data_IF_517984096349
#
_entry.id   IF_517984096349
#
_cell.length_a   1.000
_cell.length_b   1.000
_cell.length_c   1.000
_cell.angle_alpha   90.00
_cell.angle_beta   90.00
_cell.angle_gamma   90.00
#
_symmetry.space_group_name_H-M   'P 1'
#
loop_
_entity.id
_entity.type
_entity.pdbx_description
1 polymer ?
#
# COMPACT_ATOMS: atom_id res chain seq x y z
N UNK A 1 13.90 -17.27 -0.96
CA UNK A 1 12.99 -16.43 -1.09
C UNK A 1 13.64 -14.84 -1.59
N UNK A 2 14.22 -15.23 -2.72
CA UNK A 2 14.84 -13.80 -3.05
C UNK A 2 14.00 -12.85 -4.03
N UNK A 3 12.92 -13.71 -3.89
CA UNK A 3 11.98 -12.71 -5.05
C UNK A 3 10.95 -11.84 -4.88
N UNK A 4 10.92 -12.36 -3.62
CA UNK A 4 9.19 -11.87 -3.25
C UNK A 4 9.44 -10.56 -2.52
N UNK A 5 8.57 -9.18 -3.43
CA UNK A 5 8.80 -7.92 -2.98
C UNK A 5 8.03 -8.02 -0.91
N UNK A 6 8.88 -7.76 -0.26
CA UNK A 6 8.28 -7.20 0.93
C UNK A 6 7.99 -6.42 1.18
N UNK A 7 6.69 -5.81 1.29
CA UNK A 7 6.52 -4.83 1.77
C UNK A 7 6.01 -4.77 3.40
N UNK A 8 6.57 -3.64 3.85
CA UNK A 8 7.06 -4.19 5.19
C UNK A 8 5.44 -4.16 5.79
N UNK A 9 5.22 -4.39 7.15
CA UNK A 9 4.13 -3.90 7.70
C UNK A 9 2.84 -2.55 7.68
N UNK A 10 2.01 -3.21 6.46
CA UNK A 10 1.08 -1.79 6.52
C UNK A 10 -0.54 -2.48 6.70
N UNK A 11 -1.14 -1.72 7.40
CA UNK A 11 -2.87 -1.65 7.69
C UNK A 11 -3.62 -2.80 6.51
N UNK A 12 -3.61 -1.77 5.38
CA UNK A 12 -3.68 -2.42 4.16
C UNK A 12 -3.61 -3.41 2.97
N UNK A 13 -2.56 -4.18 3.76
CA UNK A 13 -1.65 -5.18 2.74
C UNK A 13 -1.72 -6.54 3.99
N UNK A 14 -2.12 -7.50 2.96
CA UNK A 14 -1.99 -9.30 3.01
C UNK A 14 -1.52 -10.10 2.32
N UNK A 15 -0.42 -11.13 2.35
CA UNK A 15 0.43 -11.68 1.40
C UNK A 15 0.37 -13.28 1.94
N UNK A 16 -0.47 -13.92 1.39
CA UNK A 16 -0.22 -15.09 1.05
C UNK A 16 0.83 -15.93 0.70
N UNK A 17 1.28 -16.82 1.05
CA UNK A 17 2.33 -18.11 0.33
C UNK A 17 1.59 -19.24 0.26
N UNK A 18 0.73 -19.86 -0.81
CA UNK A 18 0.53 -21.11 -1.24
C UNK A 18 1.91 -21.83 -1.70
N UNK A 19 1.69 -22.49 -1.19
CA UNK A 19 2.84 -24.33 -1.57
C UNK A 19 2.34 -25.21 -2.21
N UNK A 20 2.54 -25.56 -3.44
CA UNK A 20 1.68 -26.56 -4.38
C UNK A 20 3.02 -27.42 -4.47
N UNK A 21 2.10 -28.94 -4.37
CA UNK A 21 3.21 -30.14 -4.14
C UNK A 21 3.78 -30.11 -6.03
N UNK A 22 3.28 -29.81 -6.61
CA UNK A 22 4.07 -29.81 -8.10
C UNK A 22 3.96 -28.63 -9.02
N UNK A 23 4.70 -28.67 -9.94
CA UNK A 23 4.63 -27.13 -10.88
C UNK A 23 3.30 -27.00 -11.71
N UNK A 24 3.23 -28.10 -11.85
CA UNK A 24 1.68 -28.25 -12.35
C UNK A 24 0.67 -27.52 -11.72
N UNK A 25 0.68 -28.53 -10.61
CA UNK A 25 -0.54 -28.12 -9.72
C UNK A 25 -0.76 -26.00 -9.64
N UNK A 26 0.61 -25.67 -9.39
CA UNK A 26 0.92 -24.37 -9.32
C UNK A 26 0.00 -23.88 -10.09
N UNK A 27 0.71 -23.92 -11.73
CA UNK A 27 -0.02 -23.41 -13.16
C UNK A 27 -1.57 -23.52 -12.78
N UNK A 28 -1.98 -24.84 -13.17
CA UNK A 28 -3.43 -24.60 -12.84
C UNK A 28 -4.56 -23.68 -11.44
N UNK A 29 -3.58 -24.17 -10.29
CA UNK A 29 -4.04 -23.05 -9.11
C UNK A 29 -3.74 -21.83 -9.75
N UNK A 30 -2.94 -21.00 -10.30
CA UNK A 30 -2.92 -19.30 -10.65
C UNK A 30 -3.78 -19.01 -11.59
N UNK A 31 -4.28 -20.59 -12.38
CA UNK A 31 -5.26 -19.96 -13.68
C UNK A 31 -6.66 -19.44 -12.83
N UNK A 32 -6.85 -20.80 -12.26
CA UNK A 32 -8.04 -20.85 -11.26
C UNK A 32 -7.93 -19.58 -10.52
N UNK A 33 -7.69 -19.02 -9.67
CA UNK A 33 -7.30 -18.07 -9.27
C UNK A 33 -7.21 -16.62 -9.45
N UNK A 34 -6.43 -16.42 -10.55
CA UNK A 34 -6.96 -14.93 -11.45
C UNK A 34 -8.39 -14.86 -11.85
N UNK A 35 -8.69 -15.93 -12.44
CA UNK A 35 -10.43 -15.49 -12.51
C UNK A 35 -11.84 -15.29 -12.04
N UNK A 36 -11.20 -16.34 -10.83
CA UNK A 36 -12.15 -16.74 -9.98
C UNK A 36 -11.96 -15.94 -8.61
N UNK A 37 -11.07 -15.13 -8.21
CA UNK A 37 -11.03 -14.76 -6.75
C UNK A 37 -11.67 -13.14 -6.35
N UNK A 38 -11.31 -12.59 -8.13
CA UNK A 38 -11.90 -11.54 -8.22
C UNK A 38 -13.34 -11.65 -8.19
N UNK A 39 -13.85 -12.16 -8.53
CA UNK A 39 -15.22 -12.61 -8.92
C UNK A 39 -15.62 -12.42 -7.44
N UNK A 40 -15.60 -13.59 -6.93
CA UNK A 40 -16.06 -13.66 -5.54
C UNK A 40 -15.81 -12.50 -4.35
N UNK A 41 -14.49 -11.68 -4.37
CA UNK A 41 -14.10 -10.59 -3.85
C UNK A 41 -14.03 -9.45 -4.34
N UNK A 42 -14.72 -8.48 -4.84
CA UNK A 42 -14.63 -7.65 -5.47
C UNK A 42 -13.97 -5.98 -4.87
N UNK A 43 -13.94 -6.49 -3.83
CA UNK A 43 -13.52 -4.92 -2.84
C UNK A 43 -11.99 -4.59 -2.44
N UNK A 44 -11.21 -6.18 -2.47
CA UNK A 44 -10.23 -5.66 -2.27
C UNK A 44 -9.19 -5.98 -3.55
N UNK A 45 -7.98 -5.24 -3.77
CA UNK A 45 -7.22 -5.39 -5.16
C UNK A 45 -6.38 -6.73 -4.55
N UNK A 46 -6.83 -8.11 -5.55
CA UNK A 46 -6.04 -9.19 -5.11
C UNK A 46 -4.83 -9.16 -6.55
N UNK A 47 -3.93 -9.67 -6.19
CA UNK A 47 -2.75 -10.11 -6.93
C UNK A 47 -2.40 -11.53 -6.86
N UNK A 48 -2.59 -12.34 -8.16
CA UNK A 48 -1.80 -13.78 -7.84
C UNK A 48 -0.85 -13.59 -8.86
N UNK A 49 0.11 -13.81 -8.27
CA UNK A 49 1.37 -13.80 -9.00
C UNK A 49 2.01 -15.28 -8.31
N UNK A 50 3.16 -15.90 -9.28
CA UNK A 50 4.20 -16.93 -9.45
C UNK A 50 5.40 -16.75 -8.94
N UNK A 51 5.89 -17.39 -8.02
CA UNK A 51 7.36 -17.60 -7.78
C UNK A 51 7.99 -17.34 -9.06
N UNK A 52 8.75 -16.12 -9.22
CA UNK A 52 9.46 -16.45 -10.67
C UNK A 52 11.12 -16.17 -10.08
N UNK A 53 12.39 -16.50 -10.74
CA UNK A 53 13.41 -16.00 -10.54
C UNK A 53 13.52 -14.76 -11.13
N UNK A 54 13.11 -13.61 -11.60
CA UNK A 54 13.64 -12.76 -12.19
C UNK A 54 13.67 -11.46 -10.62
N UNK A 55 14.44 -10.20 -11.38
CA UNK A 55 14.59 -9.31 -10.86
C UNK A 55 13.52 -8.80 -10.15
N UNK A 56 13.39 -8.54 -8.99
CA UNK A 56 12.64 -8.20 -8.48
C UNK A 56 11.84 -6.56 -8.58
N UNK A 57 11.17 -6.83 -9.69
CA UNK A 57 10.34 -5.83 -10.12
C UNK A 57 8.72 -6.04 -9.49
N UNK A 58 8.07 -4.91 -9.42
CA UNK A 58 6.60 -4.49 -8.56
C UNK A 58 5.88 -4.87 -9.74
N UNK A 59 6.18 -4.61 -11.01
CA UNK A 59 5.14 -4.94 -12.35
C UNK A 59 6.01 -5.14 -13.56
N UNK A 60 5.69 -5.30 -14.69
CA UNK A 60 6.46 -5.85 -15.91
C UNK A 60 6.62 -4.52 -16.81
N UNK A 61 5.45 -4.03 -16.24
CA UNK A 61 5.07 -2.73 -17.22
C UNK A 61 5.05 -1.25 -16.13
N UNK A 62 5.59 -0.33 -15.66
CA UNK A 62 5.47 0.69 -14.95
C UNK A 62 5.46 2.16 -15.69
N UNK A 63 4.48 2.98 -15.74
CA UNK A 63 5.04 4.37 -16.50
C UNK A 63 4.73 5.49 -15.41
N UNK A 64 5.88 5.54 -14.83
CA UNK A 64 6.32 6.92 -13.63
C UNK A 64 5.87 7.96 -14.21
N UNK A 65 5.43 8.89 -13.23
CA UNK A 65 4.83 9.95 -13.16
C UNK A 65 5.55 11.07 -12.28
N UNK A 66 6.25 12.21 -12.72
CA UNK A 66 6.95 12.66 -11.15
C UNK A 66 6.33 14.45 -11.39
N UNK A 67 6.13 14.89 -9.98
CA UNK A 67 5.36 16.18 -10.17
C UNK A 67 5.70 16.76 -8.48
N UNK A 68 5.24 17.94 -8.43
CA UNK A 68 5.38 18.34 -7.15
C UNK A 68 3.16 17.66 -6.46
N UNK A 69 2.99 17.98 -6.87
CA UNK A 69 1.66 17.64 -6.40
C UNK A 69 0.91 16.55 -6.43
N UNK A 70 0.56 15.74 -5.41
CA UNK A 70 0.23 14.08 -5.08
C UNK A 70 -0.87 13.89 -5.83
N UNK A 71 -2.08 15.32 -6.14
CA UNK A 71 -3.63 14.95 -6.24
C UNK A 71 -3.28 15.20 -7.76
N UNK A 72 -2.18 15.47 -8.61
CA UNK A 72 -2.38 15.84 -10.00
C UNK A 72 -1.41 14.64 -10.79
N UNK A 73 -0.16 13.94 -9.75
CA UNK A 73 0.02 12.68 -10.13
C UNK A 73 -0.69 11.68 -10.29
N UNK A 74 -1.71 11.36 -8.94
CA UNK A 74 -2.84 10.32 -8.54
C UNK A 74 -4.16 10.42 -10.13
N UNK A 75 -3.95 11.58 -10.54
CA UNK A 75 -5.24 11.83 -11.78
C UNK A 75 -4.24 11.40 -13.14
N UNK A 76 -2.96 12.10 -13.06
CA UNK A 76 -2.36 11.04 -14.15
C UNK A 76 -2.16 9.41 -14.60
N UNK A 77 -1.90 9.34 -13.20
CA UNK A 77 -1.82 8.03 -12.85
C UNK A 77 -2.96 7.49 -13.17
N UNK A 78 -4.32 7.64 -12.96
CA UNK A 78 -5.57 7.38 -13.03
C UNK A 78 -5.77 7.30 -14.76
N UNK A 79 -5.77 8.09 -15.29
CA UNK A 79 -6.04 7.99 -16.93
C UNK A 79 -4.91 7.03 -17.36
N UNK A 80 -3.63 7.41 -17.18
CA UNK A 80 -2.51 5.75 -17.88
C UNK A 80 -3.35 4.60 -17.17
N UNK A 81 -3.78 4.27 -15.88
CA UNK A 81 -4.24 2.50 -15.58
C UNK A 81 -5.69 2.74 -16.35
N UNK A 82 -6.32 3.78 -17.17
CA UNK A 82 -7.38 3.26 -17.80
C UNK A 82 -7.13 3.29 -19.06
N UNK A 83 -5.83 3.50 -19.78
CA UNK A 83 -5.60 3.33 -20.49
C UNK A 83 -5.44 1.89 -20.73
N UNK A 84 -4.71 1.32 -19.47
CA UNK A 84 -3.87 0.08 -19.58
C UNK A 84 -5.02 -1.08 -19.23
N UNK A 85 -6.41 -0.54 -18.80
CA UNK A 85 -7.15 -1.39 -18.41
C UNK A 85 -8.29 -1.86 -19.81
N UNK A 86 -8.35 -1.26 -21.22
CA UNK A 86 -8.62 -0.77 -21.77
C UNK A 86 -8.19 -2.02 -22.39
N UNK A 87 -6.93 -1.87 -22.92
CA UNK A 87 -6.16 -3.42 -23.24
C UNK A 87 -6.42 -5.06 -22.90
N UNK A 88 -7.28 -5.78 -23.51
CA UNK A 88 -7.46 -6.51 -22.76
C UNK A 88 -6.16 -7.79 -22.50
N UNK A 89 -5.41 -8.16 -22.96
CA UNK A 89 -4.08 -8.36 -22.56
C UNK A 89 -3.10 -8.18 -21.40
N UNK A 90 -4.29 -6.93 -20.85
CA UNK A 90 -3.20 -6.50 -19.79
C UNK A 90 -4.10 -7.04 -18.53
N UNK A 91 -3.60 -7.39 -16.85
CA UNK A 91 -3.41 -7.95 -16.07
C UNK A 91 -3.43 -6.92 -14.62
N UNK A 92 -3.96 -6.54 -13.95
CA UNK A 92 -3.62 -6.12 -12.63
C UNK A 92 -3.11 -4.42 -12.68
N UNK A 93 -4.00 -3.49 -13.80
CA UNK A 93 -3.54 -2.52 -13.83
C UNK A 93 -3.81 -1.59 -12.55
N UNK A 94 -2.93 -1.31 -11.72
CA UNK A 94 -3.19 -0.45 -10.21
C UNK A 94 -1.94 0.93 -10.20
N UNK A 95 -2.11 1.82 -9.22
CA UNK A 95 -1.34 2.87 -9.14
C UNK A 95 -0.04 2.04 -8.08
N UNK A 96 0.96 2.18 -7.94
CA UNK A 96 2.29 2.05 -7.07
C UNK A 96 1.94 2.64 -5.61
N UNK A 97 1.27 3.22 -5.44
CA UNK A 97 0.69 4.06 -3.98
C UNK A 97 -0.28 3.15 -3.12
N UNK A 98 -0.71 2.37 -4.09
CA UNK A 98 -2.06 1.07 -3.53
C UNK A 98 -3.50 2.31 -3.34
N UNK A 99 -3.73 1.88 -2.56
CA UNK A 99 -5.69 2.28 -2.34
C UNK A 99 -5.27 3.51 -1.39
N UNK A 100 -6.22 4.33 -1.31
CA UNK A 100 -6.38 5.22 0.08
C UNK A 100 -6.79 4.47 1.26
N UNK A 101 -6.48 4.62 2.44
CA UNK A 101 -6.93 4.42 3.62
C UNK A 101 -7.12 5.33 4.06
N UNK A 102 -8.29 4.96 5.07
CA UNK A 102 -9.38 6.14 5.92
C UNK A 102 -8.12 6.64 7.20
N UNK A 103 -7.44 7.59 7.48
CA UNK A 103 -6.85 7.71 8.23
C UNK A 103 -7.48 8.65 8.94
N UNK A 104 -6.75 8.79 10.48
CA UNK A 104 -7.95 9.45 11.63
C UNK A 104 -6.26 10.06 12.30
N UNK A 105 -6.32 11.15 12.60
CA UNK A 105 -5.64 12.36 12.90
C UNK A 105 -5.77 13.40 14.18
N UNK A 106 -5.71 12.80 15.40
CA UNK A 106 -5.25 13.22 16.22
C UNK A 106 -4.63 14.74 16.42
N UNK A 107 -4.70 15.77 16.26
CA UNK A 107 -3.92 16.65 16.15
C UNK A 107 -3.58 17.41 17.77
N UNK A 108 -2.15 16.97 18.29
CA UNK A 108 -1.96 17.28 19.45
C UNK A 108 -1.95 18.47 20.07
N UNK A 109 -2.53 19.12 21.37
CA UNK A 109 -2.02 20.48 21.41
C UNK A 109 -1.04 20.74 22.46
N UNK A 110 -0.14 20.76 22.47
CA UNK A 110 0.97 20.61 23.86
C UNK A 110 0.94 21.59 24.66
N UNK A 111 -0.04 22.60 25.04
CA UNK A 111 -0.82 23.44 25.83
C UNK A 111 -1.24 22.39 26.94
N UNK A 112 -2.81 22.23 26.25
CA UNK A 112 -3.82 21.54 27.29
C UNK A 112 -2.81 20.40 27.53
N UNK A 113 -2.29 19.45 27.23
CA UNK A 113 -1.45 18.32 27.77
C UNK A 113 -0.63 18.40 28.43
N UNK A 114 0.13 19.28 28.28
CA UNK A 114 0.96 19.80 29.20
C UNK A 114 0.71 19.99 30.66
N UNK A 115 -0.81 20.50 31.13
CA UNK A 115 -1.26 20.86 32.24
C UNK A 115 -1.67 19.44 32.47
N UNK A 116 -1.45 18.19 32.21
CA UNK A 116 -2.15 16.63 32.04
C UNK A 116 -0.50 16.00 32.64
N UNK A 117 0.28 16.34 32.01
CA UNK A 117 1.35 15.83 32.04
C UNK A 117 1.90 14.80 31.06
N UNK A 118 0.91 15.06 29.86
CA UNK A 118 0.69 13.91 28.98
C UNK A 118 1.51 14.57 27.55
N UNK A 119 2.24 13.97 27.40
CA UNK A 119 3.35 14.13 25.76
C UNK A 119 2.52 13.48 24.81
N UNK A 120 3.29 13.80 23.49
CA UNK A 120 2.87 13.79 22.02
C UNK A 120 3.45 12.04 22.14
N UNK A 121 4.20 11.33 23.00
CA UNK A 121 4.55 9.90 22.85
C UNK A 121 3.12 9.03 23.36
N UNK A 122 3.09 9.65 24.45
CA UNK A 122 2.07 8.73 24.91
C UNK A 122 0.55 8.72 24.67
N UNK A 123 0.76 9.95 23.90
CA UNK A 123 -0.74 10.35 22.81
C UNK A 123 -0.84 9.27 21.66
N UNK A 124 0.71 9.32 21.45
CA UNK A 124 0.75 7.86 20.12
C UNK A 124 0.75 6.26 20.38
N UNK A 125 1.29 6.36 21.69
CA UNK A 125 0.82 4.77 22.20
C UNK A 125 0.06 4.35 22.44
N UNK A 126 -1.01 5.85 23.17
CA UNK A 126 -2.16 4.78 23.40
C UNK A 126 -3.01 5.04 22.00
N UNK A 127 -3.17 5.76 21.03
CA UNK A 127 -3.80 5.33 20.04
C UNK A 127 -3.50 4.22 19.25
N UNK A 128 -1.96 3.94 19.13
CA UNK A 128 -1.29 2.43 18.92
C UNK A 128 -2.25 0.96 19.76
N UNK A 129 -2.43 1.33 21.12
CA UNK A 129 -2.65 0.18 21.75
C UNK A 129 -4.43 0.08 21.82
N UNK A 130 -4.90 1.03 21.23
CA UNK A 130 -6.49 1.13 20.73
C UNK A 130 -6.81 0.36 19.19
N UNK A 131 -5.76 -0.01 18.39
CA UNK A 131 -5.98 -0.72 17.02
C UNK A 131 -5.17 -2.10 17.27
N UNK A 132 -3.93 -1.81 17.46
CA UNK A 132 -2.97 -2.90 17.92
C UNK A 132 -2.79 -3.84 18.73
N UNK A 133 -3.43 -3.18 19.88
CA UNK A 133 -3.05 -3.87 21.49
C UNK A 133 -1.80 -3.33 21.91
N UNK A 134 -1.39 -3.81 23.11
CA UNK A 134 -0.09 -3.65 23.70
C UNK A 134 0.31 -4.85 24.01
N UNK A 135 1.73 -5.13 23.88
CA UNK A 135 2.26 -6.65 23.87
C UNK A 135 1.94 -6.22 25.82
N UNK A 136 2.09 -7.50 26.50
CA UNK A 136 1.96 -6.87 27.36
C UNK A 136 2.84 -8.24 28.48
N UNK A 137 3.22 -9.45 27.70
CA UNK A 137 4.33 -9.89 27.45
C UNK A 137 4.12 -11.18 26.08
N UNK A 138 5.54 -12.25 26.21
CA UNK A 138 5.75 -12.92 25.45
C UNK A 138 5.85 -14.50 26.06
N UNK A 139 4.80 -15.16 25.52
CA UNK A 139 4.47 -16.70 25.60
C UNK A 139 5.89 -17.30 24.96
N UNK A 140 6.74 -18.65 25.71
CA UNK A 140 7.45 -19.34 24.95
C UNK A 140 7.13 -20.40 24.83
N UNK A 141 6.47 -21.23 23.33
CA UNK A 141 6.47 -22.34 23.08
C UNK A 141 7.24 -23.16 22.52
N UNK A 142 8.01 -23.86 23.15
CA UNK A 142 9.07 -24.40 22.90
C UNK A 142 10.46 -23.41 22.09
N UNK A 143 10.01 -23.48 21.12
CA UNK A 143 11.11 -22.35 20.12
C UNK A 143 10.40 -21.30 19.86
N UNK A 144 9.08 -21.06 19.63
CA UNK A 144 8.30 -19.65 19.32
C UNK A 144 8.30 -19.26 20.84
N UNK A 145 8.38 -17.72 20.05
CA UNK A 145 7.95 -16.39 21.06
C UNK A 145 6.15 -15.83 20.59
N UNK A 146 5.61 -16.17 21.05
CA UNK A 146 4.10 -15.77 21.39
C UNK A 146 3.59 -14.84 21.50
N UNK A 147 3.57 -13.46 21.17
CA UNK A 147 3.42 -12.58 22.06
C UNK A 147 1.75 -12.26 22.56
N UNK A 148 1.62 -11.92 23.78
CA UNK A 148 0.53 -12.00 24.18
C UNK A 148 0.33 -10.68 24.19
N UNK A 149 -0.96 -10.16 23.82
CA UNK A 149 -1.67 -8.82 23.19
C UNK A 149 -2.69 -8.62 24.65
N UNK A 150 -2.69 -7.48 24.45
CA UNK A 150 -3.95 -6.89 25.50
C UNK A 150 -4.36 -5.97 24.66
N UNK A 151 -5.92 -6.10 24.44
CA UNK A 151 -6.70 -5.71 23.29
C UNK A 151 -7.98 -4.97 24.39
N UNK A 152 -8.41 -3.34 24.01
CA UNK A 152 -9.87 -3.25 24.42
C UNK A 152 -10.87 -4.39 23.61
N UNK A 153 -12.15 -4.80 24.22
CA UNK A 153 -12.67 -5.31 23.66
C UNK A 153 -13.60 -4.12 22.65
N UNK A 154 -13.71 -3.24 22.84
CA UNK A 154 -14.00 -2.34 21.63
C UNK A 154 -13.12 -2.03 20.52
N UNK A 155 -11.77 -2.51 20.73
CA UNK A 155 -11.20 -2.32 19.73
C UNK A 155 -11.76 -2.69 17.83
N UNK A 156 -11.83 -1.17 17.64
CA UNK A 156 -12.84 -1.67 16.42
C UNK A 156 -13.16 0.21 16.07
N UNK A 157 -12.18 1.10 15.37
CA UNK A 157 -12.95 2.75 15.45
C UNK A 157 -14.10 2.88 14.69
N UNK A 158 -15.35 2.19 15.00
CA UNK A 158 -16.61 2.24 14.07
C UNK A 158 -17.04 3.62 13.51
N UNK A 159 -16.93 4.92 14.76
CA UNK A 159 -17.26 6.13 14.81
C UNK A 159 -16.12 6.51 15.82
N UNK A 160 -15.67 7.36 14.21
CA UNK A 160 -13.98 8.64 14.75
C UNK A 160 -14.84 9.55 15.43
N UNK A 161 -16.24 9.44 16.23
CA UNK A 161 -16.49 10.69 16.77
C UNK A 161 -16.20 9.98 18.83
N UNK A 162 -16.16 8.84 18.61
CA UNK A 162 -15.92 7.76 19.82
C UNK A 162 -14.46 8.00 20.24
N UNK A 163 -13.47 8.56 19.57
CA UNK A 163 -12.18 8.60 19.86
C UNK A 163 -12.14 9.76 20.72
N UNK A 164 -13.06 10.75 20.84
CA UNK A 164 -13.24 11.73 22.08
C UNK A 164 -12.87 11.08 23.61
N UNK A 165 -13.48 9.89 23.20
CA UNK A 165 -13.82 9.86 24.61
C UNK A 165 -12.58 8.54 25.31
N UNK A 166 -11.69 8.28 24.07
CA UNK A 166 -10.15 7.53 24.56
C UNK A 166 -9.34 7.59 25.40
N UNK A 167 -9.16 7.13 26.66
CA UNK A 167 -8.16 7.80 27.53
C UNK A 167 -6.91 7.58 26.99
N UNK A 168 -6.17 8.86 27.13
CA UNK A 168 -4.52 8.60 26.70
C UNK A 168 -4.00 8.61 28.39
N UNK A 169 -2.95 7.66 28.66
CA UNK A 169 -2.34 7.45 29.42
C UNK A 169 -0.81 8.04 29.74
N UNK A 170 -0.01 8.40 30.80
CA UNK A 170 1.15 8.51 30.97
C UNK A 170 2.07 7.82 31.76
N UNK A 171 1.46 6.61 32.05
CA UNK A 171 2.08 5.32 33.19
C UNK A 171 0.95 5.83 34.43
N UNK A 172 0.29 6.72 34.96
CA UNK A 172 0.36 7.32 36.34
C UNK A 172 -0.86 7.80 36.02
N UNK A 173 -1.66 8.78 34.90
CA UNK A 173 -2.45 9.61 34.92
C UNK A 173 -3.37 8.95 33.58
N UNK A 174 -4.76 9.24 33.10
CA UNK A 174 -4.86 9.18 31.88
C UNK A 174 -5.97 10.66 31.77
N UNK A 175 -6.31 10.98 30.78
CA UNK A 175 -7.09 12.10 30.06
C UNK A 175 -8.01 11.48 28.61
N UNK A 176 -9.00 12.15 28.60
CA UNK A 176 -9.86 12.09 27.59
C UNK A 176 -8.92 12.50 26.31
N UNK A 177 -9.18 11.93 25.00
CA UNK A 177 -8.54 11.94 23.82
C UNK A 177 -8.66 14.19 23.57
N UNK A 178 -9.62 13.95 23.96
CA UNK A 178 -10.46 15.52 23.60
C UNK A 178 -9.54 17.00 24.64
N UNK A 179 -8.76 15.86 25.78
CA UNK A 179 -8.13 17.20 26.46
C UNK A 179 -7.10 17.26 26.41
N UNK A 180 -6.62 16.64 25.34
CA UNK A 180 -5.01 16.34 24.70
C UNK A 180 -4.89 17.04 23.93
N UNK A 181 -6.07 17.15 22.62
CA UNK A 181 -5.89 17.42 21.21
C UNK A 181 -6.79 18.91 20.89
N UNK A 182 -6.56 19.23 20.06
CA UNK A 182 -7.46 20.82 19.39
C UNK A 182 -8.58 20.06 18.41
N UNK A 183 -8.19 18.86 18.04
CA UNK A 183 -9.32 18.64 16.98
C UNK A 183 -8.80 17.08 16.21
N UNK A 184 -9.70 16.13 16.57
CA UNK A 184 -9.68 15.37 15.72
C UNK A 184 -9.85 15.26 14.05
N UNK A 185 -8.58 14.82 13.06
CA UNK A 185 -9.24 15.45 11.99
C UNK A 185 -9.51 13.84 11.14
N UNK A 186 -9.88 13.61 10.31
CA UNK A 186 -10.09 12.45 9.02
C UNK A 186 -10.33 12.83 8.01
N UNK A 187 -9.35 11.77 7.05
CA UNK A 187 -9.34 12.32 5.45
C UNK A 187 -8.43 10.97 4.54
N UNK A 188 -9.14 10.54 3.22
CA UNK A 188 -8.62 9.33 2.61
C UNK A 188 -7.28 9.99 2.27
N UNK A 189 -6.12 9.02 3.02
CA UNK A 189 -4.68 9.40 2.59
C UNK A 189 -3.79 8.12 1.93
N UNK A 190 -3.43 8.18 0.98
CA UNK A 190 -1.94 6.78 0.70
C UNK A 190 -1.02 6.81 1.76
N UNK A 191 -1.05 5.19 2.16
CA UNK A 191 -0.67 4.91 3.23
C UNK A 191 0.82 5.13 2.97
N UNK A 192 1.13 4.98 2.26
CA UNK A 192 2.51 5.29 1.49
C UNK A 192 3.30 6.19 0.22
N UNK A 193 3.64 7.07 0.63
CA UNK A 193 3.95 8.29 -0.50
C UNK A 193 5.90 8.09 -1.32
N UNK A 194 5.85 7.68 -2.58
CA UNK A 194 6.80 7.31 -2.73
C UNK A 194 7.58 8.25 -4.00
N UNK A 195 8.84 8.52 -3.83
CA UNK A 195 9.61 9.94 -4.35
C UNK A 195 10.82 9.04 -5.37
N UNK A 196 11.46 9.33 -6.08
CA UNK A 196 12.55 9.08 -7.35
C UNK A 196 13.26 10.37 -7.19
N UNK A 197 14.54 10.26 -7.13
CA UNK A 197 15.32 11.33 -7.33
C UNK A 197 15.01 12.61 -6.67
N UNK A 198 14.28 12.23 -5.15
CA UNK A 198 13.84 13.46 -4.13
C UNK A 198 12.29 14.27 -5.42
N UNK A 199 11.70 14.29 -5.92
CA UNK A 199 10.41 14.26 -6.41
C UNK A 199 9.47 13.30 -5.93
N UNK A 200 8.30 13.60 -5.79
CA UNK A 200 7.33 12.87 -5.71
C UNK A 200 6.89 12.13 -6.95
N UNK A 201 6.74 11.11 -7.00
CA UNK A 201 6.79 10.01 -7.96
C UNK A 201 5.37 8.90 -7.55
N UNK A 202 4.57 9.13 -8.53
CA UNK A 202 4.10 7.76 -8.86
C UNK A 202 3.75 7.07 -10.13
N UNK A 203 3.84 5.70 -10.06
CA UNK A 203 3.19 5.16 -11.13
C UNK A 203 2.12 4.09 -11.32
N UNK A 204 1.75 3.96 -12.58
CA UNK A 204 0.83 3.32 -13.38
C UNK A 204 1.43 2.22 -13.34
N UNK A 205 1.35 0.96 -13.41
CA UNK A 205 1.71 -0.25 -12.92
C UNK A 205 0.67 -1.58 -13.45
N UNK A 206 1.41 -2.41 -14.20
CA UNK A 206 0.61 -3.30 -15.11
C UNK A 206 1.09 -4.80 -15.22
N UNK A 207 0.63 -5.98 -15.06
CA UNK A 207 0.90 -6.92 -15.65
C UNK A 207 0.39 -7.31 -16.61
N UNK A 208 0.97 -8.83 -17.53
CA UNK A 208 0.41 -8.94 -18.80
C UNK A 208 0.32 -10.47 -18.43
N UNK A 209 -1.13 -10.93 -19.36
CA UNK A 209 -1.80 -12.21 -19.33
C UNK A 209 -0.67 -12.91 -20.05
N UNK A 210 -1.41 -14.44 -19.71
CA UNK A 210 -0.17 -15.32 -19.70
C UNK A 210 -1.04 -15.97 -21.07
N UNK A 211 -0.06 -16.08 -21.85
CA UNK A 211 0.29 -16.04 -23.68
C UNK A 211 0.54 -14.97 -24.87
N UNK A 212 0.70 -13.76 -23.92
CA UNK A 212 1.40 -12.37 -24.33
C UNK A 212 2.91 -11.86 -23.63
N UNK A 213 3.47 -11.28 -24.61
CA UNK A 213 4.62 -10.95 -24.28
C UNK A 213 4.81 -9.60 -23.73
N UNK A 214 5.08 -8.68 -22.93
CA UNK A 214 5.87 -7.93 -22.21
C UNK A 214 5.69 -5.99 -23.25
N UNK A 215 6.63 -6.96 -24.47
CA UNK A 215 7.12 -5.64 -25.64
C UNK A 215 5.83 -5.98 -26.18
N UNK A 216 5.07 -6.83 -26.51
CA UNK A 216 3.60 -6.88 -27.52
C UNK A 216 2.56 -5.51 -26.84
N UNK A 217 2.42 -6.00 -25.58
CA UNK A 217 1.34 -5.21 -24.57
C UNK A 217 1.57 -3.49 -24.53
N UNK A 218 3.71 -3.36 -24.16
CA UNK A 218 3.78 -2.15 -24.34
C UNK A 218 3.61 -1.36 -25.36
N UNK A 219 3.88 -2.20 -26.71
CA UNK A 219 3.95 -1.50 -28.20
C UNK A 219 2.38 -0.75 -28.27
N UNK A 220 1.27 -1.41 -27.89
CA UNK A 220 -0.15 -1.25 -27.79
C UNK A 220 -0.46 -0.42 -26.55
N UNK A 221 0.02 0.05 -26.03
CA UNK A 221 -0.27 1.20 -24.84
C UNK A 221 0.77 2.27 -24.82
N UNK A 222 1.70 2.40 -25.80
CA UNK A 222 2.99 3.30 -25.56
C UNK A 222 2.49 4.76 -25.81
N UNK A 223 1.84 4.30 -27.50
CA UNK A 223 1.65 5.55 -27.91
C UNK A 223 0.32 6.37 -27.40
N UNK A 224 -0.68 5.84 -26.71
CA UNK A 224 -1.37 6.84 -25.68
C UNK A 224 -0.93 7.26 -24.79
N UNK A 225 -0.60 6.60 -24.04
CA UNK A 225 0.15 7.06 -22.94
C UNK A 225 1.04 8.16 -23.00
N UNK A 226 2.13 7.83 -24.05
CA UNK A 226 2.98 9.11 -24.61
C UNK A 226 2.20 10.39 -24.51
N UNK A 227 1.42 10.27 -25.34
CA UNK A 227 1.00 11.15 -25.98
C UNK A 227 -0.81 12.31 -25.09
N UNK A 228 -0.25 11.70 -23.55
CA UNK A 228 -0.85 12.27 -22.48
C UNK A 228 0.04 14.04 -22.92
N UNK A 229 -1.38 14.46 -22.17
CA UNK A 229 -1.00 16.45 -22.00
C UNK A 229 -0.42 16.17 -20.77
N UNK A 230 0.87 16.37 -20.37
CA UNK A 230 1.56 16.55 -18.87
C UNK A 230 1.19 18.41 -18.11
N UNK A 231 1.14 18.79 -17.53
CA UNK A 231 1.03 20.19 -16.71
C UNK A 231 2.78 20.42 -16.90
N UNK A 232 2.65 21.87 -17.07
CA UNK A 232 4.06 21.96 -16.32
C UNK A 232 4.74 22.01 -15.03
N UNK A 233 5.91 21.42 -14.91
CA UNK A 233 6.73 20.99 -13.82
C UNK A 233 6.32 19.13 -13.95
N UNK A 234 5.73 19.11 -14.61
CA UNK A 234 5.62 17.08 -14.38
C UNK A 234 6.80 16.39 -15.81
N UNK A 235 6.80 15.39 -15.32
CA UNK A 235 7.42 14.32 -16.45
C UNK A 235 6.93 13.10 -16.04
N UNK A 236 7.47 12.48 -17.00
CA UNK A 236 7.16 10.86 -17.33
C UNK A 236 7.99 10.34 -18.37
N UNK A 237 8.42 8.74 -17.77
CA UNK A 237 9.12 8.21 -18.40
C UNK A 237 8.75 6.54 -18.01
N UNK A 238 9.15 5.32 -18.79
CA UNK A 238 9.15 4.42 -18.99
C UNK A 238 10.09 3.41 -17.69
N UNK A 239 9.38 3.16 -16.78
CA UNK A 239 10.45 2.29 -15.80
C UNK A 239 10.23 0.94 -15.96
N UNK A 240 11.05 0.31 -14.64
CA UNK A 240 11.06 -1.94 -14.60
C UNK A 240 11.47 -2.39 -15.63
N UNK A 241 11.05 -3.35 -16.17
CA UNK A 241 11.88 -4.80 -16.88
C UNK A 241 12.47 -4.11 -18.33
N UNK A 242 11.23 -2.95 -18.73
CA UNK A 242 11.31 -2.26 -20.06
C UNK A 242 12.93 -1.89 -20.27
N UNK A 243 13.18 -0.87 -19.31
CA UNK A 243 14.28 0.07 -19.10
C UNK A 243 15.04 -1.01 -18.77
N UNK A 244 15.24 -1.86 -18.31
CA UNK A 244 16.88 -2.74 -18.32
C UNK A 244 16.88 -3.21 -19.25
N UNK A 245 15.87 -4.07 -20.46
CA UNK A 245 15.83 -4.82 -21.54
C UNK A 245 16.94 -3.79 -22.90
N UNK A 246 15.87 -2.31 -22.23
CA UNK A 246 16.50 -1.49 -23.61
C UNK A 246 17.81 -0.93 -23.22
N UNK A 247 18.11 -0.88 -21.89
CA UNK A 247 19.67 -0.64 -21.60
C UNK A 247 20.47 -1.50 -21.95
N UNK A 248 20.33 -3.00 -21.97
CA UNK A 248 20.97 -4.08 -22.00
C UNK A 248 21.01 -4.16 -23.75
N UNK A 249 20.31 -3.87 -24.06
CA UNK A 249 20.63 -4.36 -25.72
C UNK A 249 21.44 -3.20 -26.52
N UNK A 250 21.58 -1.98 -25.60
CA UNK A 250 22.60 -0.95 -26.50
C UNK A 250 24.04 -1.44 -25.56
N UNK A 251 24.07 -2.21 -24.18
CA UNK A 251 25.55 -2.34 -23.87
C UNK A 251 26.10 -3.34 -24.94
#
# INVERSE_FOLDING_TARGET
YLSNVSFGPQPNYAQLLVKCKTSGEARELHALLQDSIRLKYPEPLINVNKFELSPLTEALIEARFLGPDPAVLDSLTGVAIDIMRRNPKVTDARNEWGNMTYMIRPVYDPVKAGFLGITKANLMESVKSIEEGTVIGIYRDEEKKVPVLLKSEKSGIDDPRSLGDFSVWNGEKSAPLSQVTRQVTSAWEYPQIKTYNRQLSMAAMCGVKNGYTMSEVHGEIREEIEKMNLPQGYSFFWDSQYKDQTEGLQA
#
